data_IF_369580461069
#
_entry.id   IF_369580461069
#
_cell.length_a   1.000
_cell.length_b   1.000
_cell.length_c   1.000
_cell.angle_alpha   90.00
_cell.angle_beta   90.00
_cell.angle_gamma   90.00
#
_symmetry.space_group_name_H-M   'P 1'
#
loop_
_entity.id
_entity.type
_entity.pdbx_description
1 polymer ?
#
# COMPACT_ATOMS: atom_id res chain seq x y z
N UNK A 1 3.58 -7.80 -24.03
CA UNK A 1 4.50 -8.10 -23.25
C UNK A 1 5.78 -7.93 -23.84
N UNK A 2 6.52 -7.20 -22.57
CA UNK A 2 8.12 -6.65 -22.93
C UNK A 2 8.75 -7.67 -22.88
N UNK A 3 9.93 -7.43 -24.49
CA UNK A 3 10.54 -8.11 -24.81
C UNK A 3 11.68 -7.94 -23.77
N UNK A 4 12.40 -9.38 -22.97
CA UNK A 4 13.46 -9.22 -22.20
C UNK A 4 14.55 -9.19 -22.94
N UNK A 5 15.18 -8.69 -22.75
CA UNK A 5 16.85 -8.23 -23.54
C UNK A 5 17.71 -9.44 -23.14
N UNK A 6 18.33 -10.31 -24.41
CA UNK A 6 18.97 -11.60 -24.49
C UNK A 6 20.45 -11.78 -23.14
N UNK A 7 20.42 -10.76 -22.86
CA UNK A 7 21.73 -10.69 -21.59
C UNK A 7 21.00 -10.99 -20.26
N UNK A 8 19.10 -10.42 -20.17
CA UNK A 8 18.50 -10.85 -19.01
C UNK A 8 18.64 -12.37 -18.82
N UNK A 9 18.38 -12.55 -19.48
CA UNK A 9 17.89 -14.51 -19.76
C UNK A 9 18.99 -15.39 -19.57
N UNK A 10 20.68 -14.68 -20.26
CA UNK A 10 21.44 -15.15 -19.80
C UNK A 10 22.24 -15.26 -18.25
N UNK A 11 21.59 -14.24 -17.31
CA UNK A 11 21.81 -13.80 -15.77
C UNK A 11 21.01 -14.76 -15.43
N UNK A 12 19.44 -14.79 -15.51
CA UNK A 12 18.92 -15.79 -15.09
C UNK A 12 19.08 -17.30 -14.91
N UNK A 13 19.43 -17.42 -16.30
CA UNK A 13 19.75 -18.91 -16.54
C UNK A 13 21.43 -19.14 -15.53
N UNK A 14 22.48 -18.51 -15.27
CA UNK A 14 23.03 -18.66 -14.57
C UNK A 14 23.01 -18.43 -13.16
N UNK A 15 22.27 -18.34 -12.85
CA UNK A 15 21.40 -18.11 -11.83
C UNK A 15 21.05 -19.14 -10.90
N UNK A 16 20.00 -19.09 -12.10
CA UNK A 16 19.34 -20.90 -11.81
C UNK A 16 20.24 -22.05 -11.73
N UNK A 17 21.23 -22.29 -12.53
CA UNK A 17 22.15 -23.07 -12.24
C UNK A 17 23.16 -23.03 -11.02
N UNK A 18 23.57 -22.02 -10.45
CA UNK A 18 23.80 -22.20 -9.11
C UNK A 18 23.09 -22.54 -8.39
N UNK A 19 21.69 -21.76 -8.33
CA UNK A 19 21.29 -22.42 -6.89
C UNK A 19 20.56 -23.76 -7.49
N UNK A 20 20.82 -25.08 -8.10
CA UNK A 20 20.94 -25.93 -8.63
C UNK A 20 21.74 -26.61 -7.66
N UNK A 21 22.97 -25.95 -7.62
CA UNK A 21 23.92 -26.50 -6.82
C UNK A 21 24.10 -26.48 -5.45
N UNK A 22 23.17 -25.12 -4.95
CA UNK A 22 23.72 -24.84 -3.68
C UNK A 22 22.94 -25.31 -2.68
N UNK A 23 22.43 -26.51 -2.74
CA UNK A 23 21.95 -28.03 -2.03
C UNK A 23 22.83 -28.68 -1.09
N UNK A 24 24.61 -28.84 -1.84
CA UNK A 24 25.38 -29.42 -1.51
C UNK A 24 26.40 -28.16 -0.23
N UNK A 25 25.70 -26.82 -0.47
CA UNK A 25 26.55 -25.66 0.17
C UNK A 25 26.03 -25.62 1.69
N UNK A 26 24.79 -26.05 1.73
CA UNK A 26 23.61 -25.97 2.56
C UNK A 26 23.47 -24.02 3.12
N UNK A 27 23.60 -23.49 1.95
CA UNK A 27 22.70 -21.60 1.45
C UNK A 27 21.60 -21.51 1.64
N UNK A 28 21.32 -20.56 2.09
CA UNK A 28 19.93 -20.07 2.86
C UNK A 28 19.62 -18.84 1.50
N UNK A 29 18.71 -19.35 0.54
CA UNK A 29 18.75 -18.27 -0.60
C UNK A 29 17.05 -17.44 -0.33
N UNK A 30 17.30 -16.24 0.30
CA UNK A 30 16.40 -14.96 -0.39
C UNK A 30 15.99 -14.77 -0.84
N UNK A 31 14.85 -14.87 -1.81
CA UNK A 31 14.31 -13.86 -3.15
C UNK A 31 13.44 -12.92 -2.61
N UNK A 32 13.35 -11.42 -2.73
CA UNK A 32 12.77 -10.32 -2.08
C UNK A 32 12.12 -9.44 -3.81
N UNK A 33 10.53 -9.54 -3.76
CA UNK A 33 10.32 -8.54 -5.14
C UNK A 33 8.52 -8.12 -4.52
N UNK A 34 8.49 -7.05 -5.33
CA UNK A 34 7.47 -6.08 -5.01
C UNK A 34 6.34 -6.75 -6.27
N UNK A 35 6.80 -7.21 -7.26
CA UNK A 35 5.83 -7.71 -8.44
C UNK A 35 6.36 -9.45 -8.68
N UNK A 36 6.22 -10.09 -7.77
CA UNK A 36 6.22 -11.62 -8.02
C UNK A 36 5.81 -12.30 -9.68
N UNK A 37 4.69 -11.72 -10.27
CA UNK A 37 4.30 -11.74 -11.56
C UNK A 37 5.18 -11.48 -12.33
N UNK A 38 6.14 -10.84 -12.45
CA UNK A 38 7.22 -10.65 -13.37
C UNK A 38 8.54 -11.07 -13.05
N UNK A 39 8.58 -12.07 -11.71
CA UNK A 39 9.89 -13.18 -11.91
C UNK A 39 9.59 -14.37 -12.72
N UNK A 40 10.38 -14.79 -13.39
CA UNK A 40 10.48 -16.25 -14.05
C UNK A 40 9.96 -17.53 -13.34
N UNK A 41 9.02 -17.76 -13.90
CA UNK A 41 8.59 -19.07 -13.50
C UNK A 41 9.58 -20.62 -12.84
N UNK A 42 10.64 -20.67 -13.47
CA UNK A 42 11.76 -20.93 -13.13
C UNK A 42 12.18 -21.06 -11.64
N UNK A 43 12.42 -19.53 -11.46
CA UNK A 43 12.84 -19.44 -9.90
C UNK A 43 11.73 -20.03 -8.63
N UNK A 44 10.48 -19.89 -9.08
CA UNK A 44 9.68 -19.82 -8.18
C UNK A 44 8.71 -21.51 -7.93
N UNK A 45 9.70 -22.77 -8.73
CA UNK A 45 9.19 -23.68 -8.84
C UNK A 45 10.33 -24.22 -7.41
N UNK A 46 9.11 -25.34 -6.96
CA UNK A 46 9.51 -26.41 -5.71
C UNK A 46 11.23 -26.69 -5.72
N UNK A 47 12.51 -27.10 -4.82
CA UNK A 47 13.58 -27.56 -4.94
C UNK A 47 14.74 -26.43 -5.12
N UNK A 48 13.95 -25.21 -5.51
CA UNK A 48 15.05 -23.37 -5.89
C UNK A 48 13.86 -22.50 -4.35
N UNK A 49 12.93 -22.43 -4.63
CA UNK A 49 12.01 -21.33 -3.52
C UNK A 49 10.63 -22.36 -2.86
N UNK A 50 10.91 -22.96 -2.04
CA UNK A 50 9.63 -23.78 -1.26
C UNK A 50 8.99 -23.05 -0.84
N UNK A 51 9.68 -21.88 -0.08
CA UNK A 51 8.34 -20.88 1.10
C UNK A 51 8.27 -19.60 -0.06
N UNK A 52 6.33 -19.85 -0.32
CA UNK A 52 6.74 -18.33 -0.71
C UNK A 52 5.52 -17.47 0.46
N UNK A 53 6.27 -16.30 0.62
CA UNK A 53 5.64 -15.58 1.63
C UNK A 53 5.04 -14.05 1.48
N UNK A 54 3.83 -14.24 0.94
CA UNK A 54 3.27 -12.76 0.59
C UNK A 54 3.72 -11.77 2.26
N UNK A 55 4.25 -11.10 2.10
CA UNK A 55 4.20 -9.95 2.98
C UNK A 55 2.72 -8.96 2.63
N UNK A 56 1.95 -9.32 3.66
CA UNK A 56 0.96 -8.25 3.50
C UNK A 56 0.79 -6.81 4.16
N UNK A 57 0.12 -6.17 3.43
CA UNK A 57 -0.41 -4.53 4.13
C UNK A 57 -0.10 -4.89 5.82
N UNK A 58 0.64 -3.23 6.88
CA UNK A 58 0.77 -3.68 8.22
C UNK A 58 -0.88 -3.61 8.55
N UNK A 59 -0.90 -4.17 9.27
CA UNK A 59 -1.95 -3.81 10.08
C UNK A 59 -1.84 -2.85 11.32
N UNK A 60 -3.08 -1.98 11.97
CA UNK A 60 -2.95 -1.20 12.38
C UNK A 60 -2.14 -1.09 13.58
N UNK A 61 -1.78 -2.46 14.64
CA UNK A 61 -1.38 -2.59 15.59
C UNK A 61 0.11 -2.79 14.61
N UNK A 62 0.80 -3.56 14.00
CA UNK A 62 2.10 -3.27 13.03
C UNK A 62 1.93 -1.84 12.97
N UNK A 63 1.41 -1.16 12.45
CA UNK A 63 1.83 0.40 11.93
C UNK A 63 1.85 1.21 13.26
N UNK A 64 1.66 0.92 14.47
CA UNK A 64 2.01 1.26 15.80
C UNK A 64 3.04 0.92 15.92
N UNK A 65 3.59 -0.26 15.90
CA UNK A 65 4.90 -0.83 15.93
C UNK A 65 5.89 -0.16 15.15
N UNK A 66 5.88 0.18 13.67
CA UNK A 66 6.49 0.91 13.20
C UNK A 66 6.91 2.25 13.73
N UNK A 67 5.70 2.89 13.93
CA UNK A 67 5.64 4.38 14.21
C UNK A 67 6.78 4.52 15.43
N UNK A 68 5.69 3.90 16.22
CA UNK A 68 6.75 3.48 17.61
C UNK A 68 8.20 3.59 17.50
N UNK A 69 8.87 2.73 16.78
CA UNK A 69 10.49 2.63 16.46
C UNK A 69 11.01 3.50 16.22
N UNK A 70 10.20 4.46 15.40
CA UNK A 70 10.86 5.33 14.03
C UNK A 70 10.44 6.83 15.04
N UNK A 71 9.72 7.16 15.68
CA UNK A 71 9.96 8.14 16.96
C UNK A 71 10.82 7.89 17.99
N UNK A 72 11.10 6.70 17.97
CA UNK A 72 12.32 6.84 19.34
C UNK A 72 13.30 7.34 19.13
N UNK A 73 14.10 8.21 20.39
CA UNK A 73 15.35 9.38 20.18
C UNK A 73 14.78 10.66 19.08
N UNK A 74 13.50 10.88 18.34
CA UNK A 74 13.21 12.12 17.82
C UNK A 74 12.72 12.65 19.48
N UNK A 75 13.39 14.11 19.42
CA UNK A 75 13.13 14.91 20.22
C UNK A 75 11.84 15.53 20.65
N UNK A 76 10.82 15.99 21.69
CA UNK A 76 9.45 16.17 21.94
C UNK A 76 9.73 16.39 23.07
N UNK A 77 8.33 17.33 23.46
CA UNK A 77 7.98 17.45 24.55
C UNK A 77 6.57 16.64 24.72
N UNK A 78 5.84 16.39 23.93
CA UNK A 78 4.69 15.64 24.06
C UNK A 78 5.19 14.28 23.83
N UNK A 79 4.67 13.27 24.89
CA UNK A 79 4.83 11.92 25.06
C UNK A 79 4.70 10.97 23.43
N UNK A 80 5.97 9.72 23.19
CA UNK A 80 5.59 9.34 22.09
C UNK A 80 4.22 8.26 21.75
N UNK A 81 3.22 8.02 22.77
CA UNK A 81 2.24 7.52 22.38
C UNK A 81 1.20 8.47 21.96
N UNK A 82 1.25 9.75 22.17
CA UNK A 82 0.33 10.85 21.47
C UNK A 82 0.74 10.54 19.98
N UNK A 83 2.48 11.20 19.91
CA UNK A 83 2.84 11.59 18.50
C UNK A 83 2.27 9.89 17.93
N UNK A 84 2.27 8.96 18.29
CA UNK A 84 2.01 7.68 17.48
C UNK A 84 0.34 7.70 17.30
N UNK A 85 -0.32 7.56 18.23
CA UNK A 85 -1.78 7.61 18.18
C UNK A 85 -2.50 8.81 16.93
N UNK A 86 -1.84 10.01 17.02
CA UNK A 86 -2.33 10.76 16.06
C UNK A 86 -1.81 10.46 14.84
N UNK A 87 -0.59 9.72 14.72
CA UNK A 87 -0.34 9.27 13.44
C UNK A 87 -1.03 8.27 12.64
N UNK A 88 -1.60 7.47 13.59
CA UNK A 88 -2.50 6.16 13.32
C UNK A 88 -4.00 6.64 12.92
N UNK A 89 -4.51 7.45 13.67
CA UNK A 89 -5.54 8.10 13.35
C UNK A 89 -5.63 8.69 11.99
N UNK A 90 -4.82 9.13 11.75
CA UNK A 90 -4.56 10.21 10.12
C UNK A 90 -4.56 9.34 9.47
N UNK A 91 -3.62 7.84 9.38
CA UNK A 91 -3.68 6.34 8.56
C UNK A 91 -5.06 5.88 8.07
N UNK A 92 -5.64 5.75 9.28
CA UNK A 92 -6.65 4.65 9.28
C UNK A 92 -7.91 5.78 9.02
N UNK A 93 -7.84 7.82 8.93
CA UNK A 93 -8.84 8.26 8.41
C UNK A 93 -9.97 7.92 7.45
N UNK A 94 -10.89 7.32 7.33
CA UNK A 94 -11.82 7.10 5.97
C UNK A 94 -12.44 8.39 5.34
N UNK A 95 -12.11 9.29 5.70
CA UNK A 95 -12.17 10.47 4.76
C UNK A 95 -11.08 11.45 3.82
N UNK A 96 -10.17 10.27 4.45
CA UNK A 96 -8.68 10.80 2.93
C UNK A 96 -9.01 9.88 1.73
N UNK A 97 -9.87 10.17 0.96
CA UNK A 97 -10.21 9.29 -0.27
C UNK A 97 -9.20 10.18 -0.95
N UNK A 98 -8.20 9.27 -2.03
CA UNK A 98 -7.68 9.14 -3.07
C UNK A 98 -8.46 9.27 -4.31
N UNK A 99 -9.41 8.16 -4.36
CA UNK A 99 -10.20 8.11 -5.65
C UNK A 99 -11.83 7.64 -5.16
N UNK A 100 -12.28 8.39 -5.59
CA UNK A 100 -13.59 8.23 -5.51
C UNK A 100 -14.39 7.02 -6.56
N UNK A 101 -14.93 6.06 -6.65
CA UNK A 101 -15.39 5.44 -7.58
C UNK A 101 -16.03 6.00 -8.29
N UNK A 102 -17.00 6.55 -8.19
CA UNK A 102 -18.19 7.64 -8.64
C UNK A 102 -17.25 8.44 -9.88
N UNK A 103 -16.34 9.15 -9.67
CA UNK A 103 -14.91 10.06 -9.93
C UNK A 103 -14.49 9.33 -11.27
N UNK A 104 -13.71 8.00 -10.67
CA UNK A 104 -13.05 6.68 -11.77
C UNK A 104 -13.96 6.63 -12.66
N UNK A 105 -15.51 6.46 -12.52
CA UNK A 105 -16.02 5.84 -13.65
C UNK A 105 -16.96 6.60 -14.20
N UNK A 106 -16.77 7.40 -15.23
CA UNK A 106 -17.48 9.24 -15.71
C UNK A 106 -19.19 7.83 -16.50
N UNK A 107 -19.06 7.00 -16.59
CA UNK A 107 -20.13 6.14 -16.47
C UNK A 107 -20.42 4.82 -16.03
N UNK A 108 -20.96 4.72 -14.81
CA UNK A 108 -20.99 3.45 -14.25
C UNK A 108 -21.97 2.44 -14.61
N UNK A 109 -23.07 3.46 -15.14
CA UNK A 109 -23.85 2.30 -15.96
C UNK A 109 -23.05 1.43 -17.54
N UNK A 110 -22.84 2.45 -18.34
CA UNK A 110 -21.87 1.98 -19.57
C UNK A 110 -20.72 0.65 -19.02
N UNK A 111 -19.85 0.80 -18.14
CA UNK A 111 -19.23 -0.12 -17.24
C UNK A 111 -19.72 -1.28 -17.07
N UNK A 112 -20.89 -1.24 -16.31
CA UNK A 112 -21.66 -2.32 -15.94
C UNK A 112 -22.11 -2.74 -17.07
N UNK A 113 -22.86 -2.22 -18.28
CA UNK A 113 -23.37 -2.94 -19.22
C UNK A 113 -22.16 -3.73 -19.99
N UNK A 114 -21.25 -2.97 -19.94
CA UNK A 114 -20.29 -3.60 -21.18
C UNK A 114 -19.18 -4.52 -20.25
N UNK A 115 -20.14 -5.03 -19.12
CA UNK A 115 -19.28 -6.24 -18.43
C UNK A 115 -20.49 -7.30 -18.33
N UNK A 116 -22.20 -6.84 -18.99
CA UNK A 116 -22.70 -7.96 -19.14
C UNK A 116 -23.68 -8.27 -17.79
N UNK A 117 -23.43 -7.00 -17.15
CA UNK A 117 -24.63 -7.37 -15.76
C UNK A 117 -25.88 -6.39 -16.34
N UNK A 118 -26.93 -6.98 -15.72
CA UNK A 118 -28.32 -6.51 -15.90
C UNK A 118 -28.77 -6.60 -14.44
N UNK A 119 -29.46 -5.23 -14.21
CA UNK A 119 -29.98 -5.17 -12.56
C UNK A 119 -30.99 -5.18 -13.14
N UNK A 120 -32.31 -6.47 -12.44
CA UNK A 120 -33.62 -7.24 -12.30
C UNK A 120 -34.41 -6.27 -11.56
N UNK A 121 -33.77 -6.00 -10.29
CA UNK A 121 -34.48 -6.08 -8.93
C UNK A 121 -33.71 -4.93 -7.89
N UNK A 122 -35.05 -4.70 -7.59
CA UNK A 122 -34.29 -3.31 -6.05
C UNK A 122 -33.23 -3.76 -5.68
N UNK A 123 -33.18 -4.92 -5.01
CA UNK A 123 -32.22 -5.73 -4.28
C UNK A 123 -30.66 -5.74 -4.72
N UNK A 124 -30.69 -6.17 -5.93
CA UNK A 124 -29.38 -5.35 -7.36
C UNK A 124 -29.49 -4.32 -6.92
N UNK A 125 -30.56 -3.34 -7.01
CA UNK A 125 -30.55 -1.62 -7.48
C UNK A 125 -29.89 -1.47 -6.06
N UNK A 126 -29.98 -1.73 -4.76
CA UNK A 126 -29.70 -1.37 -3.62
C UNK A 126 -27.94 -1.56 -3.18
N UNK A 127 -27.60 -2.80 -3.82
CA UNK A 127 -26.61 -3.32 -3.67
C UNK A 127 -25.08 -2.30 -4.59
N UNK A 128 -25.89 -2.06 -6.29
CA UNK A 128 -25.28 -1.03 -6.80
C UNK A 128 -24.85 0.35 -6.45
N UNK A 129 -26.07 0.78 -5.46
CA UNK A 129 -25.88 2.14 -4.86
C UNK A 129 -24.87 1.94 -3.79
N UNK A 130 -24.66 0.96 -2.95
CA UNK A 130 -23.53 0.88 -2.48
C UNK A 130 -22.28 0.55 -2.75
N UNK A 131 -22.06 -0.12 -3.54
CA UNK A 131 -20.89 -0.27 -4.46
C UNK A 131 -20.82 1.48 -5.12
N UNK A 132 -21.34 1.79 -5.80
CA UNK A 132 -21.26 3.34 -6.22
C UNK A 132 -20.75 4.03 -5.59
N UNK A 133 -20.96 4.46 -4.00
CA UNK A 133 -20.34 4.41 -3.03
C UNK A 133 -18.96 4.60 -2.19
N UNK A 134 -18.26 3.31 -3.13
CA UNK A 134 -17.04 2.98 -2.57
C UNK A 134 -15.76 4.04 -2.68
N UNK A 135 -15.02 4.17 -2.17
CA UNK A 135 -14.15 4.84 -1.73
C UNK A 135 -12.58 4.43 -1.82
N UNK A 136 -11.69 4.86 -2.59
CA UNK A 136 -10.70 3.85 -2.86
C UNK A 136 -9.84 4.97 -1.75
N UNK A 137 -9.04 4.73 -0.15
CA UNK A 137 -9.02 5.50 0.55
C UNK A 137 -7.46 5.83 1.09
N UNK A 138 -6.98 6.56 1.45
CA UNK A 138 -5.26 6.28 1.74
C UNK A 138 -4.99 5.27 3.04
N UNK A 139 -5.59 4.88 3.57
CA UNK A 139 -5.18 3.20 4.15
C UNK A 139 -5.28 2.22 3.50
N UNK A 140 -6.17 2.39 2.12
CA UNK A 140 -5.62 0.98 1.45
C UNK A 140 -4.11 0.55 0.48
N UNK A 141 -3.56 1.86 0.68
CA UNK A 141 -2.42 1.89 0.21
C UNK A 141 -1.40 2.18 1.08
N UNK A 142 -1.30 2.43 2.36
CA UNK A 142 -0.39 2.32 4.01
C UNK A 142 0.15 1.50 3.90
N UNK A 143 1.73 1.38 3.74
CA UNK A 143 2.66 0.69 3.92
C UNK A 143 3.70 0.60 4.81
N UNK A 144 4.70 0.22 5.21
CA UNK A 144 5.83 0.44 6.67
C UNK A 144 6.59 1.27 6.12
N UNK A 145 7.02 1.54 4.51
CA UNK A 145 7.62 2.29 4.55
C UNK A 145 7.47 3.62 4.75
N UNK A 146 6.19 4.22 4.40
CA UNK A 146 5.18 5.27 4.03
C UNK A 146 5.38 5.72 6.53
N UNK A 147 4.68 4.76 7.00
CA UNK A 147 4.73 4.65 8.04
C UNK A 147 6.38 5.08 9.07
N UNK A 148 6.93 4.31 8.71
CA UNK A 148 8.40 4.81 8.95
C UNK A 148 8.93 6.16 8.31
N UNK A 149 8.93 6.67 7.28
CA UNK A 149 8.68 8.05 7.02
C UNK A 149 8.29 9.25 7.86
N UNK A 150 6.86 9.03 8.42
CA UNK A 150 6.22 9.77 9.13
C UNK A 150 7.02 10.82 10.70
N UNK A 151 7.81 10.20 11.19
CA UNK A 151 8.68 10.60 12.31
C UNK A 151 9.47 11.96 11.56
N UNK A 152 10.17 11.57 10.50
CA UNK A 152 11.50 12.37 9.84
C UNK A 152 10.98 13.05 9.47
N UNK A 153 9.47 13.30 8.80
CA UNK A 153 8.89 14.26 8.06
C UNK A 153 8.34 15.12 9.22
N UNK A 154 7.96 14.75 10.38
CA UNK A 154 7.15 15.66 11.32
C UNK A 154 8.56 16.15 12.22
N UNK A 155 9.65 15.84 12.26
CA UNK A 155 11.08 15.79 12.89
C UNK A 155 11.18 17.54 12.14
N UNK A 156 11.27 17.61 10.51
CA UNK A 156 11.98 18.46 10.09
C UNK A 156 10.57 19.81 10.26
N UNK A 157 9.70 19.54 10.34
CA UNK A 157 8.36 20.78 10.25
C UNK A 157 8.70 21.33 11.74
N UNK A 158 8.71 20.13 12.71
CA UNK A 158 8.95 20.90 13.84
C UNK A 158 10.48 21.66 13.93
N UNK A 159 11.40 21.09 13.42
CA UNK A 159 12.46 22.16 13.46
C UNK A 159 12.65 23.40 12.66
N UNK A 160 12.08 22.96 11.83
CA UNK A 160 11.28 24.82 10.30
C UNK A 160 10.79 25.53 11.58
N UNK A 161 9.47 25.08 12.06
CA UNK A 161 8.28 26.00 13.25
C UNK A 161 9.40 26.13 14.24
N UNK A 162 10.33 25.22 15.18
CA UNK A 162 10.96 26.10 16.14
C UNK A 162 11.69 27.22 16.00
N UNK A 163 12.48 26.82 14.98
CA UNK A 163 13.42 28.03 14.44
C UNK A 163 13.16 29.52 14.08
N UNK A 164 11.44 29.19 13.44
CA UNK A 164 11.09 30.67 12.62
C UNK A 164 10.93 31.13 14.73
N UNK A 165 10.16 30.70 15.32
CA UNK A 165 9.38 31.04 16.66
C UNK A 165 10.51 31.55 17.68
N UNK A 166 12.00 31.01 17.46
CA UNK A 166 12.86 30.60 18.46
C UNK A 166 12.56 29.80 19.74
N UNK A 167 11.72 28.77 19.46
CA UNK A 167 11.54 28.22 20.34
C UNK A 167 12.03 26.81 20.59
N UNK A 168 11.89 25.78 21.79
CA UNK A 168 12.61 24.16 21.87
C UNK A 168 11.35 23.35 21.85
N UNK A 169 10.28 22.88 21.14
CA UNK A 169 9.36 22.37 21.46
C UNK A 169 9.37 20.73 20.54
N UNK A 170 9.97 20.56 19.71
CA UNK A 170 10.52 19.77 19.21
C UNK A 170 9.13 18.90 18.41
N UNK A 171 8.88 17.64 17.91
CA UNK A 171 7.79 17.36 17.43
C UNK A 171 6.62 17.52 18.28
N UNK A 172 5.62 17.75 17.65
CA UNK A 172 4.02 18.01 18.28
C UNK A 172 3.06 16.97 17.05
N UNK A 173 1.50 16.82 17.75
CA UNK A 173 0.83 16.45 16.86
C UNK A 173 0.75 16.97 16.11
N UNK A 174 0.35 18.35 15.54
CA UNK A 174 0.19 18.86 14.32
C UNK A 174 1.24 18.79 13.12
N UNK A 175 2.87 18.20 13.92
CA UNK A 175 3.83 17.95 12.68
C UNK A 175 3.27 16.69 12.03
N UNK A 176 3.19 16.14 12.94
CA UNK A 176 2.83 14.58 12.50
C UNK A 176 1.76 14.79 11.53
N UNK A 177 -0.18 15.31 11.49
CA UNK A 177 -0.68 15.22 10.85
C UNK A 177 -0.26 16.06 10.28
N UNK A 178 0.41 17.19 9.86
CA UNK A 178 0.87 17.55 8.57
C UNK A 178 1.95 16.78 7.50
N UNK A 179 2.30 15.94 8.44
CA UNK A 179 3.56 15.04 7.83
C UNK A 179 2.30 13.57 7.20
N UNK A 180 1.75 13.27 7.51
CA UNK A 180 0.79 12.39 7.17
C UNK A 180 0.02 12.97 5.91
N UNK A 181 -0.53 14.43 5.77
CA UNK A 181 -1.22 14.86 4.64
C UNK A 181 -0.49 15.36 3.70
N UNK A 182 0.84 15.10 3.63
CA UNK A 182 2.01 15.38 2.73
C UNK A 182 2.16 14.08 2.10
N UNK A 183 1.89 13.01 2.43
CA UNK A 183 1.83 11.96 2.12
C UNK A 183 0.56 11.62 1.80
N UNK A 184 -0.75 12.04 1.62
CA UNK A 184 -1.81 11.80 1.10
C UNK A 184 -1.52 12.52 -0.36
N UNK A 185 -1.27 13.66 -0.22
CA UNK A 185 -0.75 14.75 -1.18
C UNK A 185 -0.46 14.30 -2.41
N UNK A 186 0.65 13.69 -1.75
CA UNK A 186 2.02 13.11 -2.60
C UNK A 186 1.55 11.84 -3.63
N UNK A 187 0.64 11.05 -2.47
CA UNK A 187 -0.17 9.94 -3.05
C UNK A 187 -1.35 10.38 -3.99
N UNK A 188 -1.67 11.36 -3.66
CA UNK A 188 -2.80 11.36 -5.17
C UNK A 188 -2.56 12.11 -6.48
N UNK A 189 -2.46 11.03 -7.07
CA UNK A 189 -2.36 11.28 -8.63
C UNK A 189 -1.28 9.99 -9.06
N UNK A 190 -0.28 9.44 -8.17
CA UNK A 190 0.42 8.08 -8.53
C UNK A 190 -0.50 6.83 -8.85
N UNK A 191 0.38 6.45 -9.96
CA UNK A 191 0.01 4.93 -10.38
C UNK A 191 -0.36 4.16 -9.19
N UNK A 192 -0.99 4.00 -8.18
CA UNK A 192 -1.75 2.82 -7.97
C UNK A 192 -2.03 1.95 -8.18
N UNK A 193 -1.99 1.15 -9.04
CA UNK A 193 -2.19 0.10 -10.60
C UNK A 193 -2.28 -1.09 -9.89
N UNK A 194 -1.63 -1.18 -9.18
CA UNK A 194 -1.79 -2.87 -8.04
C UNK A 194 -3.05 -2.99 -7.01
N UNK A 195 -2.96 -1.75 -6.33
CA UNK A 195 -3.39 -1.80 -4.99
C UNK A 195 -5.28 -1.65 -5.23
N UNK A 196 -5.47 -0.38 -6.96
CA UNK A 196 -6.53 -0.13 -7.51
C UNK A 196 -6.70 -1.35 -8.00
N UNK A 197 -6.52 -2.58 -8.23
CA UNK A 197 -6.83 -3.49 -9.29
C UNK A 197 -7.25 -4.60 -7.85
N UNK A 198 -6.65 -4.92 -6.87
CA UNK A 198 -7.68 -5.67 -5.47
C UNK A 198 -8.45 -4.89 -5.03
N UNK A 199 -8.61 -3.46 -5.03
CA UNK A 199 -9.84 -2.72 -5.08
C UNK A 199 -11.15 -2.81 -6.05
N UNK A 200 -10.50 -2.96 -7.13
CA UNK A 200 -11.78 -3.47 -8.34
C UNK A 200 -11.71 -4.70 -8.46
N UNK A 201 -11.24 -5.52 -8.11
CA UNK A 201 -11.76 -7.35 -7.89
C UNK A 201 -12.64 -7.26 -6.93
N UNK A 202 -12.67 -6.88 -5.30
CA UNK A 202 -13.40 -6.62 -4.60
C UNK A 202 -14.26 -6.52 -4.83
N UNK A 203 -14.14 -5.41 -5.48
CA UNK A 203 -16.24 -4.66 -6.01
C UNK A 203 -16.78 -5.63 -7.41
N UNK A 204 -15.31 -6.12 -8.37
CA UNK A 204 -16.11 -7.35 -9.61
C UNK A 204 -16.66 -8.47 -8.74
N UNK A 205 -16.28 -8.83 -7.83
CA UNK A 205 -16.45 -10.08 -7.08
C UNK A 205 -17.77 -9.87 -6.33
N UNK A 206 -18.33 -8.54 -5.70
CA UNK A 206 -19.83 -8.19 -5.26
C UNK A 206 -20.38 -7.81 -6.20
N UNK A 207 -20.34 -7.71 -7.63
CA UNK A 207 -21.07 -7.25 -8.39
C UNK A 207 -21.68 -8.84 -9.12
N UNK A 208 -20.43 -9.69 -9.33
CA UNK A 208 -21.19 -11.25 -9.47
C UNK A 208 -22.08 -11.96 -9.10
N UNK A 209 -22.34 -12.01 -7.61
CA UNK A 209 -23.18 -11.79 -6.31
C UNK A 209 -24.53 -11.57 -6.85
N UNK A 210 -24.68 -10.25 -7.18
CA UNK A 210 -25.44 -9.39 -7.87
C UNK A 210 -26.69 -9.78 -8.89
N UNK A 211 -25.44 -10.69 -9.96
CA UNK A 211 -25.75 -11.14 -11.12
C UNK A 211 -26.21 -12.43 -11.34
N UNK A 212 -26.18 -13.10 -10.15
CA UNK A 212 -27.09 -14.61 -10.23
C UNK A 212 -28.64 -14.50 -9.34
#
# INVERSE_FOLDING_TARGET
VRKVAPWEESQVATFLAEMDGMEECGAFVLLASNRPEVMDSALLRDGRCDFKIKVARPTPEALEGILRNNFAGIFSKVPVDELVFNALEAFLDPHRVLLDFHDMIQSFEDWFKARGFEVKDEASMAKLRTIKRQRFTFEMIVNGAMAASVPMRAKRRAFSRDRAAGTKEGVIAQDVLLAVTDLVEENKGLDHSYALQEFMKGVEAELKEIGR
#
